data_IF_635751101953
#
_entry.id   IF_635751101953
#
_cell.length_a   1.000
_cell.length_b   1.000
_cell.length_c   1.000
_cell.angle_alpha   90.00
_cell.angle_beta   90.00
_cell.angle_gamma   90.00
#
_symmetry.space_group_name_H-M   'P 1'
#
loop_
_entity.id
_entity.type
_entity.pdbx_description
1 polymer ?
#
# COMPACT_ATOMS: atom_id res chain seq x y z
N UNK A 1 -27.03 -16.79 -25.08
CA UNK A 1 -25.89 -17.53 -24.41
C UNK A 1 -24.53 -17.02 -24.52
N UNK A 2 -23.68 -17.19 -25.53
CA UNK A 2 -21.94 -16.65 -25.37
C UNK A 2 -22.08 -15.01 -25.46
N UNK A 3 -22.36 -14.77 -26.13
CA UNK A 3 -22.72 -13.16 -26.49
C UNK A 3 -22.61 -12.83 -24.78
N UNK A 4 -23.83 -13.03 -23.75
CA UNK A 4 -23.95 -12.73 -22.90
C UNK A 4 -22.96 -12.98 -21.51
N UNK A 5 -22.04 -14.12 -21.82
CA UNK A 5 -20.98 -14.38 -21.22
C UNK A 5 -19.79 -13.94 -21.06
N UNK A 6 -19.24 -13.75 -22.40
CA UNK A 6 -18.50 -12.91 -23.03
C UNK A 6 -18.77 -11.61 -22.51
N UNK A 7 -19.81 -10.50 -22.42
CA UNK A 7 -20.20 -9.72 -21.70
C UNK A 7 -20.41 -9.31 -20.32
N UNK A 8 -20.30 -11.04 -19.71
CA UNK A 8 -20.46 -10.63 -18.07
C UNK A 8 -18.80 -10.61 -17.85
N UNK A 9 -17.93 -11.42 -18.21
CA UNK A 9 -16.15 -11.26 -18.15
C UNK A 9 -15.97 -9.70 -18.60
N UNK A 10 -16.35 -9.27 -19.91
CA UNK A 10 -15.39 -8.07 -20.23
C UNK A 10 -16.29 -6.82 -19.08
N UNK A 11 -17.98 -7.34 -18.48
CA UNK A 11 -18.23 -6.30 -17.96
C UNK A 11 -17.67 -6.17 -16.70
N UNK A 12 -17.26 -7.38 -15.95
CA UNK A 12 -17.08 -7.38 -14.57
C UNK A 12 -15.20 -6.78 -14.73
N UNK A 13 -14.53 -6.62 -16.00
CA UNK A 13 -12.88 -6.52 -15.92
C UNK A 13 -13.32 -4.87 -16.27
N UNK A 14 -14.27 -4.62 -16.63
CA UNK A 14 -14.23 -3.47 -16.68
C UNK A 14 -15.13 -2.23 -15.77
N UNK A 15 -15.88 -2.46 -15.28
CA UNK A 15 -16.56 -2.10 -13.79
C UNK A 15 -15.31 -2.33 -13.11
N UNK A 16 -14.64 -3.26 -12.67
CA UNK A 16 -13.45 -2.76 -11.97
C UNK A 16 -12.61 -2.19 -11.98
N UNK A 17 -12.06 -2.28 -13.12
CA UNK A 17 -10.92 -0.93 -13.60
C UNK A 17 -11.60 0.53 -13.54
N UNK A 18 -12.87 0.78 -14.01
CA UNK A 18 -13.69 1.93 -13.29
C UNK A 18 -13.95 2.40 -12.04
N UNK A 19 -14.32 0.91 -10.88
CA UNK A 19 -14.44 1.19 -9.38
C UNK A 19 -13.10 1.78 -9.25
N UNK A 20 -12.27 1.19 -9.27
CA UNK A 20 -10.82 1.63 -8.87
C UNK A 20 -10.12 2.66 -9.46
N UNK A 21 -10.69 3.14 -10.58
CA UNK A 21 -10.30 4.47 -11.19
C UNK A 21 -10.64 5.63 -10.56
N UNK A 22 -12.20 5.11 -9.77
CA UNK A 22 -13.02 6.06 -8.73
C UNK A 22 -12.27 6.81 -7.74
N UNK A 23 -11.11 5.76 -7.20
CA UNK A 23 -10.53 5.84 -6.09
C UNK A 23 -9.48 7.21 -6.46
N UNK A 24 -9.21 7.51 -7.36
CA UNK A 24 -8.12 8.64 -7.49
C UNK A 24 -8.62 10.04 -7.00
N UNK A 25 -10.11 9.81 -7.78
CA UNK A 25 -10.59 11.60 -7.50
C UNK A 25 -10.89 11.44 -6.25
N UNK A 26 -11.14 10.92 -5.75
CA UNK A 26 -12.08 10.51 -4.25
C UNK A 26 -10.61 10.81 -2.97
N UNK A 27 -9.22 10.45 -3.61
CA UNK A 27 -7.99 10.58 -3.06
C UNK A 27 -7.60 11.96 -3.10
N UNK A 28 -7.59 12.57 -4.15
CA UNK A 28 -7.78 13.88 -4.88
C UNK A 28 -8.43 15.50 -3.89
N UNK A 29 -9.57 14.52 -3.77
CA UNK A 29 -10.46 15.48 -2.87
C UNK A 29 -10.18 15.40 -1.43
N UNK A 30 -9.37 14.07 -0.85
CA UNK A 30 -9.37 14.19 0.17
C UNK A 30 -7.90 15.35 0.91
N UNK A 31 -7.08 14.78 -0.21
CA UNK A 31 -5.99 16.05 0.08
C UNK A 31 -6.04 17.48 -1.01
N UNK A 32 -7.04 18.07 -0.95
CA UNK A 32 -7.62 19.08 -1.77
C UNK A 32 -6.46 20.31 -2.09
N UNK A 33 -5.94 20.16 -0.67
CA UNK A 33 -4.63 21.50 -0.74
C UNK A 33 -3.52 20.86 -1.25
N UNK A 34 -3.43 19.47 -0.97
CA UNK A 34 -1.94 19.28 -2.05
C UNK A 34 -2.44 19.10 -3.50
N UNK A 35 -3.43 18.77 -3.79
CA UNK A 35 -3.88 17.98 -5.45
C UNK A 35 -4.11 19.91 -5.72
N UNK A 36 -4.50 21.12 -5.30
CA UNK A 36 -4.76 22.19 -5.50
C UNK A 36 -3.04 23.04 -6.23
N UNK A 37 -2.88 22.17 -5.57
CA UNK A 37 -0.76 22.74 -6.82
C UNK A 37 -0.62 22.25 -7.85
N UNK A 38 -1.74 21.03 -8.57
CA UNK A 38 -1.19 20.60 -9.77
C UNK A 38 -2.41 21.48 -10.45
N UNK A 39 -1.98 20.90 -11.66
CA UNK A 39 -2.88 21.35 -13.39
C UNK A 39 -3.77 20.61 -13.34
N UNK A 40 -5.22 20.69 -13.69
CA UNK A 40 -6.12 19.86 -14.44
C UNK A 40 -5.44 18.89 -15.13
N UNK A 41 -4.69 18.94 -16.11
CA UNK A 41 -3.91 18.12 -17.05
C UNK A 41 -3.32 17.05 -16.56
N UNK A 42 -2.65 17.40 -15.07
CA UNK A 42 -1.98 15.94 -14.09
C UNK A 42 -2.85 15.36 -13.53
N UNK A 43 -4.22 16.44 -12.99
CA UNK A 43 -4.81 15.14 -12.41
C UNK A 43 -5.63 14.30 -13.17
N UNK A 44 -5.92 14.57 -14.40
CA UNK A 44 -6.06 13.69 -15.53
C UNK A 44 -4.81 12.91 -16.13
N UNK A 45 -4.01 13.29 -16.05
CA UNK A 45 -3.00 11.95 -15.89
C UNK A 45 -3.07 10.92 -14.76
N UNK A 46 -3.06 11.40 -13.44
CA UNK A 46 -3.52 10.25 -12.00
C UNK A 46 -4.45 9.52 -12.62
N UNK A 47 -5.28 9.97 -13.17
CA UNK A 47 -6.18 8.06 -13.46
C UNK A 47 -6.02 7.67 -15.25
N UNK A 48 -5.10 8.51 -16.00
CA UNK A 48 -4.27 7.87 -16.81
C UNK A 48 -3.38 6.95 -16.36
N UNK A 49 -2.52 7.32 -15.41
CA UNK A 49 -1.32 6.22 -15.37
C UNK A 49 -1.77 5.36 -14.57
N UNK A 50 -2.90 5.37 -13.67
CA UNK A 50 -3.27 4.95 -12.88
C UNK A 50 -3.73 3.61 -13.44
N UNK A 51 -4.56 3.87 -14.25
CA UNK A 51 -5.42 2.99 -14.83
C UNK A 51 -4.35 1.43 -15.06
N UNK A 52 -3.24 1.88 -15.42
CA UNK A 52 -2.41 0.16 -15.16
C UNK A 52 -2.49 -0.08 -14.33
N UNK A 53 -2.05 0.06 -12.76
CA UNK A 53 -2.53 -0.92 -11.67
C UNK A 53 -3.88 -1.27 -11.54
N UNK A 54 -5.01 -0.22 -11.93
CA UNK A 54 -6.36 -0.49 -11.87
C UNK A 54 -6.59 -1.94 -12.49
N UNK A 55 -6.10 -1.97 -14.09
CA UNK A 55 -6.41 -2.89 -14.79
C UNK A 55 -5.56 -4.39 -14.40
N UNK A 56 -4.64 -4.47 -13.88
CA UNK A 56 -4.01 -5.26 -12.72
C UNK A 56 -5.19 -5.78 -11.71
N UNK A 57 -5.35 -4.69 -11.06
CA UNK A 57 -6.33 -5.45 -9.62
C UNK A 57 -7.89 -6.08 -10.73
N UNK A 58 -8.37 -5.69 -11.76
CA UNK A 58 -9.40 -5.77 -12.33
C UNK A 58 -8.73 -7.14 -12.70
N UNK A 59 -8.26 -7.45 -13.36
CA UNK A 59 -7.84 -9.16 -13.88
C UNK A 59 -7.75 -9.84 -12.82
N UNK A 60 -6.85 -9.74 -11.51
CA UNK A 60 -6.68 -10.46 -10.26
C UNK A 60 -8.60 -11.09 -10.14
N UNK A 61 -9.31 -9.44 -10.06
CA UNK A 61 -10.60 -10.13 -9.73
C UNK A 61 -11.71 -10.59 -10.58
N UNK A 62 -11.24 -10.90 -12.03
CA UNK A 62 -11.85 -11.42 -12.87
C UNK A 62 -11.74 -12.58 -13.24
N UNK A 63 -10.58 -13.30 -12.87
CA UNK A 63 -10.08 -14.29 -13.22
C UNK A 63 -11.29 -15.83 -12.27
N UNK A 64 -11.39 -15.35 -10.98
CA UNK A 64 -12.59 -16.72 -10.64
C UNK A 64 -13.59 -16.77 -11.70
N UNK A 65 -14.22 -14.77 -11.82
CA UNK A 65 -15.65 -14.98 -12.41
C UNK A 65 -15.09 -15.65 -14.14
N UNK A 66 -14.06 -15.53 -14.83
CA UNK A 66 -14.07 -16.25 -15.90
C UNK A 66 -13.91 -17.54 -15.69
N UNK A 67 -13.29 -18.10 -14.61
CA UNK A 67 -13.30 -19.67 -14.32
C UNK A 67 -14.45 -20.30 -14.18
N UNK A 68 -15.49 -19.57 -13.55
CA UNK A 68 -16.92 -19.93 -13.45
C UNK A 68 -17.30 -20.20 -14.80
N UNK A 69 -17.07 -19.06 -15.38
CA UNK A 69 -18.09 -19.08 -16.70
C UNK A 69 -17.14 -19.93 -17.78
N UNK A 70 -16.19 -20.74 -17.66
CA UNK A 70 -15.49 -21.65 -18.25
C UNK A 70 -15.82 -22.68 -18.02
N UNK A 71 -16.72 -23.15 -16.41
CA UNK A 71 -16.89 -24.12 -15.70
C UNK A 71 -18.39 -24.29 -16.23
N UNK A 72 -19.13 -22.88 -16.22
CA UNK A 72 -20.56 -22.65 -17.03
C UNK A 72 -20.61 -23.49 -18.08
N UNK A 73 -19.47 -23.64 -19.08
CA UNK A 73 -19.66 -24.57 -19.90
C UNK A 73 -19.90 -25.97 -20.65
N UNK A 74 -19.95 -26.22 -19.48
CA UNK A 74 -19.62 -27.40 -19.35
C UNK A 74 -20.71 -28.57 -18.24
N UNK A 75 -21.06 -27.34 -16.77
CA UNK A 75 -21.33 -27.94 -15.92
C UNK A 75 -23.00 -27.78 -15.60
N UNK A 76 -23.98 -28.27 -15.51
CA UNK A 76 -25.29 -28.10 -15.45
C UNK A 76 -25.26 -27.91 -14.23
N UNK A 77 -25.28 -26.21 -13.46
CA UNK A 77 -25.92 -26.02 -12.22
C UNK A 77 -26.84 -25.22 -12.00
N UNK A 78 -28.49 -24.94 -11.50
CA UNK A 78 -29.07 -24.38 -11.29
C UNK A 78 -28.24 -22.26 -11.50
N UNK A 79 -29.15 -21.51 -12.16
CA UNK A 79 -28.91 -20.37 -12.05
C UNK A 79 -28.62 -19.35 -11.09
N UNK A 80 -29.49 -20.14 -10.41
CA UNK A 80 -29.57 -19.41 -8.94
C UNK A 80 -28.14 -19.20 -7.90
N UNK A 81 -27.22 -20.81 -8.13
CA UNK A 81 -26.27 -21.41 -7.38
C UNK A 81 -25.29 -21.00 -7.80
N UNK A 82 -25.38 -20.40 -9.62
CA UNK A 82 -23.90 -19.86 -9.64
C UNK A 82 -24.08 -18.24 -9.46
N UNK A 83 -25.14 -17.54 -9.70
CA UNK A 83 -25.38 -16.47 -9.44
C UNK A 83 -25.38 -15.67 -7.82
N UNK A 84 -25.70 -17.09 -6.79
CA UNK A 84 -24.99 -16.64 -5.41
C UNK A 84 -23.47 -16.72 -5.15
N UNK A 85 -23.13 -17.28 -5.82
CA UNK A 85 -21.57 -17.95 -5.72
C UNK A 85 -20.87 -16.57 -6.06
N UNK A 86 -21.41 -16.02 -6.82
CA UNK A 86 -20.58 -14.56 -7.93
C UNK A 86 -21.13 -13.46 -6.59
N UNK A 87 -22.41 -13.52 -6.14
CA UNK A 87 -22.55 -12.24 -5.72
C UNK A 87 -21.88 -12.30 -4.47
N UNK A 88 -21.59 -13.80 -3.62
CA UNK A 88 -20.56 -13.68 -2.23
C UNK A 88 -19.51 -13.50 -2.68
N UNK A 89 -18.83 -13.70 -4.15
CA UNK A 89 -17.61 -13.24 -4.40
C UNK A 89 -17.44 -11.48 -4.20
N UNK A 90 -18.10 -11.10 -4.87
CA UNK A 90 -18.15 -9.83 -5.21
C UNK A 90 -18.56 -8.60 -3.98
N UNK A 91 -18.95 -9.52 -3.02
CA UNK A 91 -19.45 -8.69 -2.01
C UNK A 91 -18.09 -8.78 -0.93
N UNK A 92 -17.64 -9.64 -0.89
CA UNK A 92 -16.11 -9.68 -0.09
C UNK A 92 -14.99 -9.14 -0.86
N UNK A 93 -14.68 -9.16 -1.83
CA UNK A 93 -14.18 -8.09 -2.82
C UNK A 93 -14.37 -6.64 -2.16
N UNK A 94 -15.91 -5.96 -2.62
CA UNK A 94 -16.66 -4.79 -1.97
C UNK A 94 -15.75 -4.54 -0.65
N UNK A 95 -15.93 -5.37 -0.01
CA UNK A 95 -15.75 -5.16 1.55
C UNK A 95 -13.81 -4.86 1.52
N UNK A 96 -13.62 -6.04 1.26
CA UNK A 96 -11.90 -5.48 1.67
C UNK A 96 -11.11 -4.73 0.94
N UNK A 97 -11.83 -4.38 -0.18
CA UNK A 97 -11.41 -3.17 -1.39
C UNK A 97 -11.58 -1.89 -0.93
N UNK A 98 -12.90 -2.10 -0.16
CA UNK A 98 -13.21 -0.77 0.54
C UNK A 98 -12.75 -0.57 2.14
N UNK A 99 -12.48 -1.58 2.50
CA UNK A 99 -11.45 -1.37 3.85
C UNK A 99 -9.98 -0.85 3.54
N UNK A 100 -9.29 -1.59 3.00
CA UNK A 100 -8.12 -1.29 1.92
C UNK A 100 -8.22 0.39 1.74
N UNK A 101 -8.92 0.77 1.01
CA UNK A 101 -8.88 2.24 0.47
C UNK A 101 -9.46 3.14 1.83
N UNK A 102 -10.58 3.14 2.98
CA UNK A 102 -10.56 3.56 3.82
C UNK A 102 -9.55 4.02 4.90
N UNK A 103 -8.70 3.09 4.76
CA UNK A 103 -7.52 2.71 5.91
C UNK A 103 -5.69 3.45 5.19
N UNK A 104 -5.98 3.37 3.58
CA UNK A 104 -5.20 3.90 3.14
C UNK A 104 -5.19 5.74 2.82
N UNK A 105 -6.58 5.79 2.71
CA UNK A 105 -6.81 7.61 2.30
C UNK A 105 -6.54 7.94 3.45
N UNK A 106 -7.04 7.29 4.77
CA UNK A 106 -6.43 8.09 6.06
C UNK A 106 -4.81 8.28 6.87
N UNK A 107 -4.16 6.92 6.41
CA UNK A 107 -3.31 6.20 6.47
C UNK A 107 -1.65 7.19 6.03
N UNK A 108 -2.46 7.44 5.01
CA UNK A 108 -1.63 8.53 3.99
C UNK A 108 -0.74 9.59 4.33
N UNK A 109 -1.65 10.33 5.20
CA UNK A 109 -1.68 11.50 6.34
C UNK A 109 -0.34 11.66 6.95
N UNK A 110 -0.03 10.51 7.39
CA UNK A 110 0.94 10.30 8.61
C UNK A 110 2.15 9.22 8.09
N UNK A 111 2.05 8.62 7.50
CA UNK A 111 2.55 7.87 6.71
C UNK A 111 3.67 8.64 5.35
N UNK A 112 3.08 9.14 4.24
CA UNK A 112 3.20 10.27 3.30
C UNK A 112 3.56 9.04 1.97
N UNK A 113 3.21 7.84 2.00
CA UNK A 113 2.74 6.51 0.99
C UNK A 113 1.86 5.77 1.00
N UNK A 114 1.82 5.17 0.03
CA UNK A 114 0.14 4.00 -0.01
C UNK A 114 0.68 3.26 0.72
N UNK A 115 -0.51 2.49 1.64
CA UNK A 115 -0.75 1.75 2.51
C UNK A 115 -0.02 0.55 1.98
N UNK A 116 0.33 -0.18 3.09
CA UNK A 116 2.03 -1.14 2.79
C UNK A 116 1.41 -2.67 4.00
N UNK A 117 1.86 -3.89 3.54
CA UNK A 117 1.36 -4.61 4.64
C UNK A 117 1.94 -4.71 6.69
N UNK A 118 2.66 -2.95 6.87
CA UNK A 118 2.98 -2.64 7.51
C UNK A 118 2.18 -2.48 8.48
N UNK A 119 0.33 -2.05 7.80
CA UNK A 119 -0.82 -2.26 8.81
C UNK A 119 -1.11 -3.24 9.12
N UNK A 120 -0.13 -4.43 8.99
CA UNK A 120 -0.54 -5.93 9.27
C UNK A 120 -0.51 -6.08 11.06
N UNK A 121 1.03 -5.23 11.56
CA UNK A 121 1.58 -4.69 12.58
C UNK A 121 0.74 -4.28 13.29
N UNK A 122 0.30 -3.23 12.90
CA UNK A 122 -0.82 -2.66 14.21
C UNK A 122 -1.85 -2.95 14.27
N UNK A 123 -2.43 -4.12 13.65
CA UNK A 123 -3.65 -5.28 13.75
C UNK A 123 -3.37 -6.20 14.92
N UNK A 124 -2.15 -6.53 15.13
CA UNK A 124 -1.52 -7.34 15.90
C UNK A 124 -1.94 -6.97 17.33
N UNK A 125 -2.55 -5.46 17.87
CA UNK A 125 -2.78 -5.07 19.33
C UNK A 125 -3.57 -3.84 18.71
N UNK A 126 -5.10 -4.20 18.41
CA UNK A 126 -6.15 -3.58 17.98
C UNK A 126 -6.41 -2.15 19.47
N UNK A 127 -6.43 -2.16 20.41
CA UNK A 127 -6.58 -1.15 21.45
C UNK A 127 -5.23 -0.10 21.18
N UNK A 128 -4.07 0.03 20.89
CA UNK A 128 -3.11 0.77 20.61
C UNK A 128 -3.41 1.07 19.15
N UNK A 129 -3.80 0.64 18.55
CA UNK A 129 -4.39 0.91 16.71
C UNK A 129 -5.60 1.52 16.64
N UNK A 130 -6.36 1.91 17.92
CA UNK A 130 -7.42 2.81 18.08
C UNK A 130 -7.01 3.30 19.04
N UNK A 131 -6.08 3.61 19.89
CA UNK A 131 -5.93 4.73 20.74
C UNK A 131 -5.64 6.42 19.99
N UNK A 132 -5.49 6.05 19.04
CA UNK A 132 -5.15 7.34 18.18
C UNK A 132 -6.37 7.88 16.99
N UNK A 133 -7.71 6.62 17.40
CA UNK A 133 -8.64 7.26 16.08
C UNK A 133 -9.57 8.06 17.17
N UNK A 134 -10.06 9.08 16.42
CA UNK A 134 -10.70 10.19 16.69
C UNK A 134 -11.77 9.56 16.55
N UNK A 135 -13.27 9.45 17.58
CA UNK A 135 -14.56 9.09 17.12
C UNK A 135 -15.08 9.93 15.51
N UNK A 136 -14.96 11.03 15.20
CA UNK A 136 -14.94 11.71 13.93
C UNK A 136 -14.57 11.10 12.94
N UNK A 137 -13.04 10.66 12.93
CA UNK A 137 -12.65 10.54 12.18
C UNK A 137 -13.10 8.37 11.75
N UNK A 138 -13.58 8.28 12.98
CA UNK A 138 -14.29 6.77 12.75
C UNK A 138 -15.13 6.66 11.92
N UNK A 139 -16.17 8.04 12.52
CA UNK A 139 -17.33 7.59 11.58
C UNK A 139 -17.44 8.30 10.04
N UNK A 140 -16.20 8.63 9.52
CA UNK A 140 -16.09 9.75 8.25
C UNK A 140 -15.57 8.31 7.56
N UNK A 141 -14.23 7.37 7.98
CA UNK A 141 -13.74 6.18 7.08
C UNK A 141 -14.95 5.58 6.98
N UNK A 142 -15.65 5.07 8.07
CA UNK A 142 -17.11 3.90 8.21
C UNK A 142 -17.30 4.43 7.23
N UNK A 143 -18.30 5.85 6.97
CA UNK A 143 -19.05 6.55 6.06
C UNK A 143 -18.70 5.75 4.49
N UNK A 144 -17.17 6.71 4.35
CA UNK A 144 -16.77 6.49 3.36
C UNK A 144 -16.85 4.82 2.85
N UNK A 145 -16.22 4.13 3.15
CA UNK A 145 -15.91 2.71 2.78
C UNK A 145 -17.44 2.27 3.47
N UNK A 146 -18.43 2.49 3.63
CA UNK A 146 -20.01 1.85 3.45
C UNK A 146 -20.56 2.83 1.96
N UNK A 147 -20.08 3.74 1.79
CA UNK A 147 -20.68 3.98 0.32
C UNK A 147 -19.66 3.71 -0.73
N UNK A 148 -18.92 3.33 -0.74
CA UNK A 148 -17.60 2.83 -1.53
C UNK A 148 -18.06 1.24 -2.20
N UNK A 149 -18.71 0.42 -0.70
CA UNK A 149 -18.79 -0.56 -0.46
C UNK A 149 -20.41 -0.94 -1.37
N UNK A 150 -21.24 -0.18 -1.13
CA UNK A 150 -22.58 0.23 -1.93
C UNK A 150 -22.56 0.42 -3.24
N UNK A 151 -21.11 1.30 -3.65
CA UNK A 151 -21.16 1.70 -5.30
C UNK A 151 -21.07 0.08 -5.99
N UNK A 152 -19.66 -0.57 -5.51
CA UNK A 152 -19.14 -1.74 -6.01
C UNK A 152 -20.66 -2.73 -5.71
N UNK A 153 -21.09 -2.96 -4.54
CA UNK A 153 -22.14 -4.09 -4.88
C UNK A 153 -23.29 -3.56 -5.98
N UNK A 154 -23.63 -2.25 -5.76
CA UNK A 154 -24.62 -1.87 -6.55
C UNK A 154 -24.07 -2.60 -8.46
N UNK A 155 -22.85 -2.15 -8.56
CA UNK A 155 -22.11 -2.44 -9.87
C UNK A 155 -22.31 -3.47 -10.13
N UNK A 156 -21.49 -4.56 -9.43
CA UNK A 156 -21.16 -5.87 -9.60
C UNK A 156 -22.95 -6.75 -9.62
N UNK A 157 -23.82 -6.42 -8.82
CA UNK A 157 -25.19 -6.53 -8.85
C UNK A 157 -25.34 -6.70 -10.44
N UNK A 158 -25.76 -5.25 -11.22
CA UNK A 158 -25.96 -5.33 -12.66
C UNK A 158 -24.93 -5.77 -13.59
N UNK A 159 -23.57 -6.40 -13.52
CA UNK A 159 -22.58 -7.12 -14.20
C UNK A 159 -23.39 -8.34 -13.92
N UNK A 160 -23.62 -9.34 -13.02
CA UNK A 160 -23.83 -10.67 -12.37
C UNK A 160 -25.19 -10.72 -12.83
N UNK A 161 -26.01 -9.59 -13.27
CA UNK A 161 -27.55 -9.61 -13.79
C UNK A 161 -27.17 -10.20 -15.66
N UNK A 162 -25.56 -10.06 -16.44
CA UNK A 162 -25.49 -10.60 -17.13
C UNK A 162 -25.08 -11.65 -17.36
N UNK A 163 -24.94 -12.51 -16.27
CA UNK A 163 -24.72 -13.86 -16.35
C UNK A 163 -25.49 -14.88 -17.10
N UNK A 164 -25.54 -16.13 -17.88
CA UNK A 164 -25.59 -17.05 -18.17
C UNK A 164 -25.26 -17.96 -17.94
N UNK A 165 -25.66 -18.80 -16.96
CA UNK A 165 -25.41 -20.25 -16.19
C UNK A 165 -25.53 -21.16 -17.42
N UNK A 166 -26.25 -21.21 -18.37
CA UNK A 166 -26.47 -22.52 -19.31
C UNK A 166 -25.78 -23.05 -19.97
N UNK A 167 -25.67 -24.58 -19.46
CA UNK A 167 -24.08 -24.95 -20.46
C UNK A 167 -24.32 -25.26 -22.10
N UNK A 168 -23.28 -25.36 -22.51
CA UNK A 168 -23.46 -25.28 -23.91
C UNK A 168 -23.42 -26.82 -24.66
N UNK A 169 -24.02 -27.15 -25.92
CA UNK A 169 -23.65 -28.23 -26.57
C UNK A 169 -22.24 -28.70 -26.61
N UNK A 170 -22.46 -29.81 -26.16
CA UNK A 170 -20.66 -30.13 -26.17
C UNK A 170 -19.93 -29.87 -27.65
N UNK A 171 -20.64 -29.98 -29.24
CA UNK A 171 -19.97 -29.53 -30.15
C UNK A 171 -19.65 -28.06 -29.78
N UNK A 172 -20.46 -27.35 -29.65
CA UNK A 172 -19.99 -25.80 -29.33
C UNK A 172 -19.80 -25.53 -28.22
N UNK A 173 -19.46 -26.11 -27.21
CA UNK A 173 -18.83 -25.93 -25.77
C UNK A 173 -17.41 -26.22 -25.93
N UNK A 174 -16.53 -26.82 -27.32
CA UNK A 174 -15.09 -26.90 -27.48
C UNK A 174 -15.03 -25.73 -27.95
N UNK A 175 -15.08 -24.97 -28.54
CA UNK A 175 -14.41 -23.86 -29.37
C UNK A 175 -14.50 -22.61 -28.97
N UNK A 176 -15.41 -22.51 -28.09
CA UNK A 176 -15.79 -21.34 -26.84
C UNK A 176 -14.87 -21.78 -25.63
N UNK A 177 -14.25 -22.97 -25.21
CA UNK A 177 -13.08 -23.08 -24.63
C UNK A 177 -12.03 -22.66 -24.75
N UNK A 178 -11.69 -23.15 -26.15
CA UNK A 178 -10.61 -22.33 -26.47
C UNK A 178 -10.73 -20.57 -26.75
N UNK A 179 -11.80 -20.03 -26.94
CA UNK A 179 -12.05 -18.79 -26.87
C UNK A 179 -12.02 -18.06 -25.84
N UNK A 180 -12.35 -19.02 -24.17
CA UNK A 180 -12.26 -18.14 -22.91
C UNK A 180 -10.58 -18.56 -22.32
N UNK A 181 -10.24 -19.52 -22.99
CA UNK A 181 -9.19 -19.58 -22.45
C UNK A 181 -7.77 -18.68 -23.13
N UNK A 182 -8.43 -18.08 -24.21
CA UNK A 182 -7.51 -17.01 -24.70
C UNK A 182 -7.73 -15.88 -24.02
N UNK A 183 -9.13 -15.76 -23.98
CA UNK A 183 -9.71 -14.40 -22.54
C UNK A 183 -8.82 -14.38 -21.30
N UNK A 184 -8.45 -15.97 -21.10
CA UNK A 184 -7.71 -15.87 -19.92
C UNK A 184 -6.17 -15.67 -19.94
N UNK A 185 -5.82 -15.76 -21.12
CA UNK A 185 -3.96 -15.28 -21.39
C UNK A 185 -4.45 -14.06 -21.31
N UNK A 186 -4.93 -13.25 -21.96
CA UNK A 186 -5.49 -11.73 -22.31
C UNK A 186 -5.63 -11.29 -21.34
N UNK A 187 -6.26 -12.34 -19.66
CA UNK A 187 -6.74 -11.70 -18.93
C UNK A 187 -4.96 -11.77 -17.30
N UNK A 188 -4.36 -12.98 -17.64
CA UNK A 188 -3.42 -12.65 -17.53
C UNK A 188 -2.41 -11.94 -17.91
N UNK A 189 -2.07 -11.19 -19.22
CA UNK A 189 -1.54 -9.90 -19.56
C UNK A 189 -1.94 -9.13 -18.58
N UNK A 190 -2.95 -8.48 -18.59
CA UNK A 190 -3.59 -7.27 -17.71
C UNK A 190 -2.70 -7.55 -16.21
N UNK A 191 -2.95 -9.14 -15.60
CA UNK A 191 -2.53 -9.28 -13.86
C UNK A 191 -1.68 -8.99 -14.05
N UNK A 192 -0.30 -9.15 -15.60
CA UNK A 192 1.09 -9.17 -15.51
C UNK A 192 1.65 -7.50 -15.72
N UNK A 193 0.73 -6.83 -15.73
CA UNK A 193 0.99 -5.24 -15.89
C UNK A 193 1.23 -5.46 -17.82
N UNK A 194 1.23 -5.85 -18.62
CA UNK A 194 1.17 -5.58 -20.22
C UNK A 194 2.15 -6.87 -20.60
N UNK A 195 2.96 -6.59 -21.47
CA UNK A 195 4.10 -7.20 -22.67
C UNK A 195 5.09 -6.81 -22.29
N UNK A 196 5.20 -5.88 -21.56
CA UNK A 196 6.96 -5.14 -21.17
C UNK A 196 8.04 -6.28 -20.62
N UNK A 197 8.80 -6.01 -20.48
CA UNK A 197 10.11 -6.56 -19.64
C UNK A 197 9.98 -6.74 -18.35
N UNK A 198 9.61 -5.67 -17.35
CA UNK A 198 9.08 -5.61 -16.08
C UNK A 198 7.49 -5.81 -15.79
N UNK A 199 7.66 -7.04 -15.00
CA UNK A 199 5.93 -7.07 -13.80
C UNK A 199 5.27 -5.41 -13.58
N UNK A 200 4.11 -6.04 -13.20
CA UNK A 200 3.04 -5.05 -12.30
C UNK A 200 4.41 -4.48 -11.27
N UNK A 201 4.25 -3.44 -10.62
CA UNK A 201 4.88 -2.53 -9.96
C UNK A 201 4.80 -1.27 -9.62
N UNK A 202 4.39 -0.45 -8.53
CA UNK A 202 3.84 0.72 -8.29
C UNK A 202 4.83 1.74 -9.00
N UNK A 203 6.08 1.63 -9.68
CA UNK A 203 6.89 2.62 -9.75
C UNK A 203 6.36 2.79 -11.45
N UNK A 204 5.03 1.86 -12.56
CA UNK A 204 4.55 1.64 -13.62
C UNK A 204 4.00 2.95 -14.01
N UNK A 205 3.39 3.84 -12.70
CA UNK A 205 2.79 4.66 -12.34
C UNK A 205 3.10 5.77 -12.45
N UNK A 206 4.61 5.96 -12.23
CA UNK A 206 5.43 7.25 -11.80
C UNK A 206 5.30 8.04 -12.98
N UNK A 207 4.67 9.01 -12.86
CA UNK A 207 4.66 10.28 -14.11
C UNK A 207 5.26 11.58 -13.96
N UNK A 208 5.74 11.89 -12.68
CA UNK A 208 5.40 13.06 -12.31
C UNK A 208 6.20 13.10 -11.50
N UNK A 209 7.62 14.34 -11.48
CA UNK A 209 8.17 14.97 -10.20
C UNK A 209 7.69 15.28 -9.09
N UNK A 210 6.99 15.10 -9.12
CA UNK A 210 5.65 15.55 -7.80
C UNK A 210 5.13 13.93 -7.55
N UNK A 211 5.51 13.93 -6.12
CA UNK A 211 5.77 12.39 -5.74
C UNK A 211 4.22 12.36 -4.81
N UNK A 212 3.50 12.68 -4.78
CA UNK A 212 1.74 13.22 -4.46
C UNK A 212 0.89 12.56 -5.28
N UNK A 213 1.22 13.14 -6.66
CA UNK A 213 0.48 12.79 -7.83
C UNK A 213 0.64 11.57 -8.18
N UNK A 214 2.16 10.91 -7.78
CA UNK A 214 2.34 9.39 -8.43
C UNK A 214 1.92 8.78 -7.31
N UNK A 215 1.56 8.83 -6.01
CA UNK A 215 0.98 8.28 -5.25
C UNK A 215 -0.39 7.96 -5.42
N UNK A 216 -1.39 9.24 -5.78
CA UNK A 216 -2.23 9.57 -6.02
C UNK A 216 -2.59 8.64 -7.07
N UNK A 217 -1.70 8.58 -8.01
CA UNK A 217 -1.77 7.54 -9.24
C UNK A 217 -1.83 5.82 -8.64
N UNK A 218 -0.84 5.91 -8.07
CA UNK A 218 -0.66 4.28 -7.32
C UNK A 218 -2.30 3.73 -6.55
N UNK A 219 -2.48 2.08 -7.30
CA UNK A 219 -3.58 1.96 -6.65
C UNK A 219 -3.34 1.27 -5.26
N UNK A 220 -4.63 1.55 -4.05
CA UNK A 220 -3.78 1.30 -2.84
C UNK A 220 -4.00 -0.48 -2.55
N UNK A 221 -5.08 -1.13 -3.19
CA UNK A 221 -5.56 -2.25 -2.99
C UNK A 221 -3.84 -3.20 -3.52
N UNK A 222 -3.36 -2.73 -4.82
CA UNK A 222 -2.78 -3.04 -5.53
C UNK A 222 -1.18 -2.91 -4.57
N UNK A 223 -0.97 -2.21 -4.20
CA UNK A 223 0.64 -1.71 -2.94
C UNK A 223 0.20 -2.44 -1.77
N UNK A 224 -0.91 -2.37 -1.39
CA UNK A 224 -1.41 -3.63 0.16
C UNK A 224 -1.03 -4.94 -0.35
N UNK A 225 -1.39 -5.51 -1.72
CA UNK A 225 -1.32 -6.59 -1.65
C UNK A 225 0.00 -7.28 -2.50
N UNK A 226 0.44 -6.17 -2.88
CA UNK A 226 2.12 -6.63 -3.55
C UNK A 226 3.23 -6.67 -2.41
N UNK A 227 2.87 -6.24 -1.11
CA UNK A 227 3.48 -6.23 -0.23
C UNK A 227 3.20 -7.47 0.84
N UNK A 228 2.21 -7.95 1.12
CA UNK A 228 1.68 -8.97 1.63
C UNK A 228 3.20 -10.06 1.68
N UNK A 229 3.45 -10.33 0.50
CA UNK A 229 4.45 -11.53 0.02
C UNK A 229 6.14 -11.07 0.51
N UNK A 230 6.14 -10.23 0.80
CA UNK A 230 7.57 -9.81 0.90
C UNK A 230 8.32 -9.81 1.69
N UNK A 231 8.45 -10.46 2.17
CA UNK A 231 9.49 -11.68 3.64
C UNK A 231 10.48 -11.62 2.53
N UNK A 232 11.50 -10.67 2.21
CA UNK A 232 12.65 -10.71 1.67
C UNK A 232 13.58 -10.64 2.74
N UNK A 233 14.37 -11.79 2.73
CA UNK A 233 15.61 -11.78 3.66
C UNK A 233 17.11 -11.27 2.18
N UNK A 234 16.88 -10.00 2.40
CA UNK A 234 17.95 -8.87 1.39
C UNK A 234 19.35 -9.47 1.98
N UNK A 235 19.67 -10.27 2.88
CA UNK A 235 20.96 -10.76 3.64
C UNK A 235 20.99 -12.05 2.67
N UNK A 236 20.42 -12.80 2.07
CA UNK A 236 19.98 -13.80 1.28
C UNK A 236 20.71 -13.64 -0.17
N UNK A 237 19.22 -12.82 -0.61
CA UNK A 237 18.89 -12.35 -2.13
C UNK A 237 20.40 -11.20 -2.60
N UNK A 238 21.07 -10.53 -1.51
CA UNK A 238 21.76 -9.44 -2.03
C UNK A 238 22.91 -9.57 -1.78
N UNK A 239 23.71 -10.78 -2.07
CA UNK A 239 25.11 -11.26 -1.37
C UNK A 239 26.13 -10.10 -1.90
N UNK A 240 26.16 -8.87 -2.14
CA UNK A 240 27.18 -8.00 -2.43
C UNK A 240 28.70 -8.41 -2.00
N UNK A 241 29.13 -8.57 -0.43
CA UNK A 241 30.37 -8.65 0.03
C UNK A 241 30.48 -10.30 0.54
N UNK A 242 31.00 -11.05 -0.19
CA UNK A 242 31.49 -12.00 1.47
C UNK A 242 31.97 -11.37 2.35
N UNK A 243 31.25 -12.81 3.45
CA UNK A 243 31.26 -12.32 5.04
C UNK A 243 32.74 -11.55 5.15
N UNK A 244 33.93 -12.02 5.09
CA UNK A 244 35.48 -11.06 5.41
C UNK A 244 35.00 -9.81 4.85
N UNK A 245 34.90 -10.37 3.51
CA UNK A 245 34.73 -8.22 3.16
C UNK A 245 33.81 -7.32 4.17
N UNK A 246 32.42 -8.00 4.09
CA UNK A 246 31.67 -7.54 4.64
C UNK A 246 31.96 -6.95 5.98
N UNK A 247 32.46 -7.93 7.02
CA UNK A 247 33.44 -7.70 8.14
C UNK A 247 34.24 -6.76 8.21
N UNK A 248 35.26 -6.59 7.40
CA UNK A 248 36.31 -5.80 7.19
C UNK A 248 35.79 -4.22 6.62
N UNK A 249 34.91 -4.27 5.99
CA UNK A 249 34.21 -2.95 5.84
C UNK A 249 33.56 -2.26 6.83
N UNK A 250 32.45 -3.45 7.60
CA UNK A 250 31.76 -2.16 8.92
C UNK A 250 32.54 -2.09 9.72
N UNK A 251 33.87 -3.08 10.19
CA UNK A 251 34.89 -2.28 11.29
C UNK A 251 35.47 -1.42 10.92
N UNK A 252 35.66 -0.86 9.64
CA UNK A 252 36.37 0.34 9.18
C UNK A 252 35.15 1.39 9.34
N UNK A 253 33.70 1.39 8.98
CA UNK A 253 32.87 2.24 9.46
C UNK A 253 32.70 2.62 10.75
N UNK A 254 32.77 2.02 11.72
CA UNK A 254 32.61 1.81 13.11
C UNK A 254 33.81 2.60 13.77
N UNK A 255 35.13 2.60 12.44
CA UNK A 255 36.12 3.62 13.16
C UNK A 255 36.81 3.05 14.22
N UNK A 256 37.09 1.30 14.16
CA UNK A 256 37.83 0.38 15.12
C UNK A 256 38.86 0.28 14.27
N UNK A 257 39.63 1.71 13.68
CA UNK A 257 40.68 1.72 13.43
C UNK A 257 41.91 2.64 14.24
N UNK A 258 42.95 3.14 14.31
CA UNK A 258 43.36 3.83 15.19
C UNK A 258 42.79 5.64 14.70
N UNK A 259 42.31 5.69 15.89
CA UNK A 259 41.30 7.14 16.27
C UNK A 259 42.70 8.26 14.92
N UNK A 260 41.99 8.46 13.89
CA UNK A 260 43.00 9.42 13.16
C UNK A 260 43.00 10.84 14.00
N UNK A 261 42.94 11.03 14.92
CA UNK A 261 42.43 12.55 15.34
C UNK A 261 42.76 12.87 16.71
N UNK A 262 42.97 13.87 17.64
CA UNK A 262 43.02 13.94 18.77
C UNK A 262 41.39 13.64 19.39
N UNK A 263 41.63 12.66 20.03
CA UNK A 263 39.95 12.46 20.86
C UNK A 263 40.04 13.49 21.94
N UNK A 264 39.02 14.13 21.86
CA UNK A 264 38.39 15.07 23.00
C UNK A 264 37.59 13.38 24.16
N UNK A 265 38.20 13.97 25.34
CA UNK A 265 37.94 12.70 26.83
C UNK A 265 36.81 13.34 27.13
N UNK A 266 35.28 13.36 26.72
CA UNK A 266 33.90 13.51 26.87
C UNK A 266 33.53 13.13 28.69
N UNK A 267 34.22 11.88 29.02
CA UNK A 267 33.27 11.66 30.69
C UNK A 267 34.79 11.44 31.10
N UNK A 268 34.76 11.68 32.34
CA UNK A 268 35.92 12.10 33.49
C UNK A 268 35.95 10.07 33.66
N UNK A 269 34.97 9.46 33.90
CA UNK A 269 35.19 8.10 34.31
C UNK A 269 35.44 6.81 32.37
N UNK A 270 36.15 5.89 32.63
CA UNK A 270 36.72 4.90 32.03
C UNK A 270 35.57 4.07 31.65
N UNK A 271 34.69 3.96 32.89
CA UNK A 271 33.53 2.83 32.95
C UNK A 271 32.08 3.20 33.40
N UNK A 272 31.65 4.51 32.73
CA UNK A 272 30.49 4.97 33.40
C UNK A 272 29.47 4.22 33.52
N UNK A 273 28.07 4.44 34.38
CA UNK A 273 27.16 3.85 33.89
C UNK A 273 26.67 4.56 33.21
N UNK A 274 25.69 4.26 31.83
CA UNK A 274 24.81 4.74 30.82
C UNK A 274 23.63 4.33 30.91
N UNK A 275 22.60 5.51 31.04
CA UNK A 275 21.14 5.58 31.14
C UNK A 275 20.57 5.98 29.87
N UNK A 276 20.27 5.35 28.77
CA UNK A 276 19.38 5.98 27.67
C UNK A 276 18.38 5.83 27.36
N UNK A 277 17.49 7.19 27.09
CA UNK A 277 16.04 7.75 27.45
C UNK A 277 16.00 7.38 25.72
N UNK A 278 15.01 6.64 25.13
CA UNK A 278 14.46 7.42 24.19
C UNK A 278 12.56 8.07 24.13
N UNK A 279 13.04 8.98 23.76
CA UNK A 279 11.71 9.73 23.98
C UNK A 279 10.93 9.59 22.55
N UNK A 280 9.38 8.81 22.85
CA UNK A 280 8.51 8.85 21.75
C UNK A 280 7.83 9.61 21.22
N UNK A 281 8.43 10.18 20.17
CA UNK A 281 7.06 11.58 19.32
C UNK A 281 7.67 12.74 19.58
N UNK A 282 8.90 12.95 20.50
CA UNK A 282 9.71 13.94 20.86
C UNK A 282 10.30 14.73 19.15
N UNK A 283 9.57 15.85 19.11
CA UNK A 283 9.90 16.30 17.43
C UNK A 283 10.67 17.70 18.37
N UNK A 284 11.95 18.03 17.41
CA UNK A 284 12.35 19.36 17.43
C UNK A 284 11.71 20.66 17.82
N UNK A 285 10.56 20.77 16.62
CA UNK A 285 9.65 21.85 16.73
C UNK A 285 8.95 21.92 18.08
N UNK A 286 8.40 21.49 18.83
CA UNK A 286 8.05 21.48 19.83
C UNK A 286 8.87 21.53 21.01
N UNK A 287 10.56 21.50 20.82
CA UNK A 287 11.02 21.88 21.90
C UNK A 287 11.88 23.29 21.44
N UNK A 288 11.81 23.58 20.19
CA UNK A 288 12.05 24.99 20.02
C UNK A 288 10.63 25.85 19.73
N UNK A 289 9.18 25.32 20.72
CA UNK A 289 8.18 26.11 20.33
C UNK A 289 8.46 27.45 21.89
N UNK A 290 7.55 28.12 21.31
CA UNK A 290 6.93 29.03 22.86
C UNK A 290 5.72 29.21 22.29
N UNK A 291 5.02 29.46 23.54
CA UNK A 291 3.75 29.84 23.66
C UNK A 291 3.15 31.08 24.45
N UNK A 292 2.51 31.85 23.94
CA UNK A 292 2.94 33.57 24.80
C UNK A 292 4.37 33.98 25.54
N UNK A 293 5.24 33.86 25.19
CA UNK A 293 6.62 34.21 25.43
C UNK A 293 7.05 33.16 26.29
N UNK A 294 6.61 31.69 26.17
CA UNK A 294 7.44 30.85 27.39
C UNK A 294 7.52 29.46 26.39
N UNK A 295 9.15 29.08 27.00
CA UNK A 295 9.25 27.66 26.16
C UNK A 295 8.02 26.76 26.36
N UNK A 296 7.79 25.91 25.94
CA UNK A 296 6.99 24.72 26.23
C UNK A 296 7.69 23.42 26.58
N UNK A 297 9.19 23.18 26.22
CA UNK A 297 10.24 22.74 26.94
C UNK A 297 11.29 22.82 27.42
N UNK A 298 10.92 24.37 28.62
CA UNK A 298 11.76 24.68 29.71
C UNK A 298 12.79 23.21 30.04
N UNK A 299 12.31 22.50 29.91
CA UNK A 299 13.36 21.60 31.45
C UNK A 299 14.16 20.77 30.25
N UNK A 300 13.67 21.05 28.68
CA UNK A 300 14.96 20.22 27.76
C UNK A 300 15.51 21.15 26.92
N UNK A 301 15.10 22.25 27.05
CA UNK A 301 16.45 23.72 26.68
C UNK A 301 17.08 23.86 27.55
N UNK A 302 17.14 23.39 28.88
CA UNK A 302 18.14 23.27 29.65
C UNK A 302 19.43 22.40 30.05
N UNK A 303 18.36 21.07 29.36
CA UNK A 303 19.56 20.30 29.23
C UNK A 303 20.28 20.31 28.04
N UNK A 304 20.07 20.72 26.85
CA UNK A 304 20.45 21.14 25.75
C UNK A 304 21.88 22.43 25.89
N UNK A 305 21.23 23.02 26.99
CA UNK A 305 22.56 24.51 27.48
C UNK A 305 23.35 23.73 27.90
N UNK A 306 23.12 22.53 29.05
CA UNK A 306 23.48 22.43 30.34
C UNK A 306 24.54 20.88 29.83
N UNK A 307 24.30 20.46 28.89
CA UNK A 307 24.83 18.77 28.47
C UNK A 307 25.88 19.23 26.96
N UNK A 308 25.95 17.90 26.06
CA UNK A 308 26.37 18.13 24.92
C UNK A 308 25.16 17.44 23.81
N UNK A 309 24.66 18.50 23.35
CA UNK A 309 23.75 18.44 22.25
C UNK A 309 24.24 19.00 20.59
N UNK A 310 23.53 17.44 20.19
CA UNK A 310 24.31 17.21 18.50
C UNK A 310 23.21 17.97 17.47
N UNK A 311 23.24 18.84 17.41
CA UNK A 311 22.62 19.40 16.21
C UNK A 311 21.96 18.69 15.11
N UNK A 312 22.94 18.16 14.60
CA UNK A 312 23.39 17.44 13.19
C UNK A 312 22.38 16.00 13.60
N UNK A 313 22.10 15.25 14.24
CA UNK A 313 21.83 14.23 14.55
C UNK A 313 20.44 13.80 13.82
N UNK A 314 20.63 12.77 12.92
CA UNK A 314 19.77 12.09 12.04
C UNK A 314 19.08 10.48 12.35
N UNK A 315 18.06 10.68 12.42
CA UNK A 315 17.43 9.40 12.78
C UNK A 315 17.71 8.58 11.38
N UNK A 316 17.80 6.98 11.77
CA UNK A 316 18.06 6.32 10.80
C UNK A 316 16.45 5.63 9.79
N UNK A 317 15.51 5.91 10.87
CA UNK A 317 14.23 5.74 10.26
C UNK A 317 13.27 6.40 10.52
N UNK A 318 12.19 6.61 9.66
CA UNK A 318 10.94 7.48 10.00
C UNK A 318 10.24 6.55 11.64
N UNK A 319 10.29 5.67 11.66
CA UNK A 319 9.41 4.70 12.33
C UNK A 319 10.27 4.34 14.07
N UNK A 320 9.98 4.43 15.01
CA UNK A 320 10.36 3.96 16.22
C UNK A 320 10.86 2.90 16.39
N UNK A 321 9.99 1.70 15.44
CA UNK A 321 10.54 0.11 16.07
C UNK A 321 12.21 0.28 15.08
N UNK A 322 12.17 0.61 13.90
CA UNK A 322 13.66 0.48 13.57
C UNK A 322 14.47 1.67 14.00
N UNK A 323 14.38 2.56 14.44
CA UNK A 323 14.96 3.85 15.07
C UNK A 323 15.46 3.26 16.53
N UNK A 324 14.50 2.23 17.41
CA UNK A 324 14.95 1.83 18.27
C UNK A 324 16.44 0.57 18.07
N UNK A 325 16.06 -0.25 17.14
CA UNK A 325 16.93 -1.21 16.91
C UNK A 325 18.07 -0.62 16.08
N UNK A 326 18.19 0.55 15.51
CA UNK A 326 19.32 1.29 15.15
C UNK A 326 19.83 1.93 16.32
N UNK A 327 19.46 2.77 17.07
CA UNK A 327 20.03 2.90 18.37
C UNK A 327 20.74 2.01 19.47
N UNK A 328 19.88 0.71 19.44
CA UNK A 328 20.11 0.08 20.40
C UNK A 328 21.30 -0.81 19.78
N UNK A 329 21.48 -1.57 18.35
CA UNK A 329 22.64 -1.97 17.85
C UNK A 329 23.54 -1.56 17.09
N UNK A 330 23.74 -0.08 17.73
CA UNK A 330 24.58 1.02 16.19
C UNK A 330 24.47 0.66 14.83
N UNK A 331 23.54 -0.27 14.44
CA UNK A 331 23.12 -0.52 13.09
C UNK A 331 22.08 0.53 12.52
N UNK A 332 23.10 1.04 11.11
CA UNK A 332 22.70 2.35 10.28
C UNK A 332 21.24 1.97 9.57
#
# INVERSE_FOLDING_TARGET
MVKKKLAFVFGVFCATVLLMAVQKPVFLAYYAADAAQASAGEWLGVVWHGLTLDSTVAGYVTALPLLLTLASLWVRLPERIWRRVLNVYFVLIAVLTAAIFAVDVELYRHWGFRLDSTVLIYLADPKEAMASVDFWLGVRQTLLAAAYVALMIWTYRRVVGLFDGEPLRRRAALPWTFGLLLLAGCDFLAIRGGTGASVANVSKVYFSSNMFLNHAATNPVFSFLTTLGDHTDYASEYPFFDETTRTAKFDALRGNGPASGPSERVLTKTRPNVVVVILESFARTIMDADVDGRPVMPNMRRLRDEGIWFENFFANSFRTDRGEVAVLSGFP
#
